data_IF_443031979411
#
_entry.id   IF_443031979411
#
_cell.length_a   1.000
_cell.length_b   1.000
_cell.length_c   1.000
_cell.angle_alpha   90.00
_cell.angle_beta   90.00
_cell.angle_gamma   90.00
#
_symmetry.space_group_name_H-M   'P 1'
#
loop_
_entity.id
_entity.type
_entity.pdbx_description
1 polymer ?
#
# COMPACT_ATOMS: atom_id res chain seq x y z
N UNK A 1 14.93 34.44 63.17
CA UNK A 1 14.86 33.12 63.46
C UNK A 1 16.14 32.59 62.97
N UNK A 2 16.52 31.64 63.66
CA UNK A 2 17.94 30.72 63.69
C UNK A 2 17.91 30.10 62.20
N UNK A 3 19.40 30.64 61.47
CA UNK A 3 19.50 29.77 59.97
C UNK A 3 19.24 28.86 60.42
N UNK A 4 18.66 27.53 59.33
CA UNK A 4 18.90 26.07 59.12
C UNK A 4 20.25 25.83 59.22
N UNK A 5 20.75 24.44 59.95
CA UNK A 5 21.52 24.20 59.58
C UNK A 5 22.05 23.29 58.75
N UNK A 6 21.71 23.16 57.60
CA UNK A 6 21.66 22.52 56.74
C UNK A 6 21.24 23.66 55.13
N UNK A 7 21.44 23.53 53.87
CA UNK A 7 21.15 24.27 52.94
C UNK A 7 20.77 23.34 51.63
N UNK A 8 19.80 23.27 50.86
CA UNK A 8 19.26 22.53 50.03
C UNK A 8 19.47 23.11 48.90
N UNK A 9 20.11 22.76 47.51
CA UNK A 9 20.32 23.02 46.48
C UNK A 9 19.34 22.41 45.61
N UNK A 10 18.25 23.07 44.82
CA UNK A 10 17.41 22.71 43.99
C UNK A 10 17.70 22.18 42.53
N UNK A 11 17.45 21.37 41.70
CA UNK A 11 17.56 21.24 40.31
C UNK A 11 17.29 22.05 39.82
N UNK A 12 16.39 22.35 40.09
CA UNK A 12 15.11 23.87 39.07
C UNK A 12 14.58 24.09 39.87
N UNK A 13 13.93 25.60 39.15
CA UNK A 13 12.71 25.93 39.74
C UNK A 13 11.16 25.73 38.80
N UNK A 14 11.88 25.57 37.85
CA UNK A 14 11.25 25.25 36.67
C UNK A 14 11.19 24.13 35.64
N UNK A 15 10.68 23.48 35.38
CA UNK A 15 11.09 22.08 34.55
C UNK A 15 10.43 21.77 33.29
N UNK A 16 10.61 21.84 32.08
CA UNK A 16 9.78 21.64 31.45
C UNK A 16 10.15 20.10 31.07
N UNK A 17 8.63 19.40 30.75
CA UNK A 17 8.37 18.14 30.24
C UNK A 17 7.74 17.49 29.17
N UNK A 18 7.86 16.53 28.20
CA UNK A 18 6.79 16.07 27.40
C UNK A 18 5.41 15.44 28.06
N UNK A 19 4.58 15.48 27.31
CA UNK A 19 3.23 15.04 27.96
C UNK A 19 3.57 13.28 28.05
N UNK A 20 3.32 12.67 28.80
CA UNK A 20 3.86 11.49 29.64
C UNK A 20 5.12 10.96 29.59
N UNK A 21 6.10 11.61 29.96
CA UNK A 21 7.38 11.77 29.90
C UNK A 21 7.07 11.43 32.03
N UNK A 22 8.32 10.17 32.33
CA UNK A 22 8.64 10.69 33.46
C UNK A 22 10.00 11.57 33.67
N UNK A 23 10.01 11.98 35.06
CA UNK A 23 10.70 13.22 35.60
C UNK A 23 11.02 12.81 36.80
N UNK A 24 12.34 12.39 36.83
CA UNK A 24 13.22 12.85 38.08
C UNK A 24 13.62 13.93 38.93
N UNK A 25 13.08 14.13 39.75
CA UNK A 25 13.79 15.47 40.62
C UNK A 25 14.62 15.41 41.78
N UNK A 26 15.88 15.80 41.56
CA UNK A 26 17.31 15.44 42.67
C UNK A 26 16.87 16.79 43.67
N UNK A 27 17.15 16.69 44.69
CA UNK A 27 17.82 17.34 45.49
C UNK A 27 19.08 17.22 46.07
N UNK A 28 20.12 18.01 46.53
CA UNK A 28 21.39 18.10 47.15
C UNK A 28 21.37 18.87 48.33
N UNK A 29 21.75 17.97 49.61
CA UNK A 29 21.57 18.76 50.99
C UNK A 29 23.31 19.08 51.65
N UNK A 30 23.37 20.08 51.81
CA UNK A 30 24.81 20.31 52.06
C UNK A 30 24.49 20.87 53.70
N UNK A 31 25.33 20.81 55.06
CA UNK A 31 25.66 21.07 55.98
C UNK A 31 25.83 20.22 57.45
N UNK A 32 25.75 20.18 58.54
CA UNK A 32 26.12 19.98 59.70
C UNK A 32 24.70 18.58 60.03
N UNK A 33 23.52 18.84 60.15
CA UNK A 33 22.91 18.71 60.28
C UNK A 33 21.75 18.26 59.38
N UNK A 34 22.26 17.31 58.35
CA UNK A 34 20.75 17.14 57.27
C UNK A 34 19.49 16.28 58.13
N UNK A 35 18.55 16.52 57.89
CA UNK A 35 17.07 15.56 57.63
C UNK A 35 17.45 14.47 57.52
N UNK A 36 16.88 13.51 58.24
CA UNK A 36 17.07 11.70 57.63
C UNK A 36 15.60 12.18 56.15
N UNK A 37 14.95 12.57 56.05
CA UNK A 37 13.08 12.04 55.43
C UNK A 37 13.33 14.13 54.26
N UNK A 38 13.43 13.39 53.21
CA UNK A 38 12.57 14.97 52.59
C UNK A 38 11.37 14.03 51.87
N UNK A 39 10.22 15.16 51.42
CA UNK A 39 9.24 15.43 51.61
C UNK A 39 8.95 15.90 49.73
N UNK A 40 7.98 15.73 48.98
CA UNK A 40 7.41 16.48 48.13
C UNK A 40 5.92 15.97 48.19
N UNK A 41 5.96 18.08 48.62
CA UNK A 41 4.13 18.02 48.72
C UNK A 41 3.43 18.76 47.55
N UNK A 42 2.17 17.47 46.64
CA UNK A 42 1.67 18.01 45.39
C UNK A 42 0.39 18.44 45.71
N UNK A 43 -0.32 18.96 44.67
CA UNK A 43 -2.26 19.08 44.90
C UNK A 43 -2.80 17.49 45.92
N UNK A 44 -2.50 16.72 45.12
CA UNK A 44 -2.91 15.74 45.46
C UNK A 44 -2.52 14.90 46.94
N UNK A 45 -1.45 15.74 47.27
CA UNK A 45 -0.96 15.61 48.30
C UNK A 45 0.72 15.22 48.84
N UNK A 46 1.47 14.58 50.20
CA UNK A 46 2.85 14.15 50.13
C UNK A 46 3.22 13.35 50.08
N UNK A 47 4.57 13.19 49.21
CA UNK A 47 5.24 11.65 49.37
C UNK A 47 6.60 11.93 49.67
N UNK A 48 7.06 10.59 50.12
CA UNK A 48 8.50 10.75 50.63
C UNK A 48 9.66 11.02 49.87
N UNK A 49 10.37 11.15 49.67
CA UNK A 49 11.49 11.10 48.74
C UNK A 49 12.67 10.05 49.30
N UNK A 50 13.02 9.22 48.03
CA UNK A 50 14.09 8.47 48.04
C UNK A 50 15.50 8.82 48.33
N UNK A 51 16.14 8.55 49.62
CA UNK A 51 17.53 8.39 49.80
C UNK A 51 18.32 8.08 48.61
N UNK A 52 19.00 8.65 48.08
CA UNK A 52 20.41 8.39 46.97
C UNK A 52 21.17 7.98 47.94
N UNK A 53 21.78 8.91 48.40
CA UNK A 53 23.13 9.25 49.39
C UNK A 53 22.76 9.78 50.74
N UNK A 54 24.01 9.85 51.28
CA UNK A 54 23.73 11.33 53.08
C UNK A 54 23.34 12.37 52.24
N UNK A 55 23.90 12.88 51.31
CA UNK A 55 23.37 13.91 50.72
C UNK A 55 22.46 14.04 49.53
N UNK A 56 21.98 12.76 48.76
CA UNK A 56 21.22 13.10 47.91
C UNK A 56 20.07 12.57 48.02
N UNK A 57 18.76 13.24 47.65
CA UNK A 57 17.19 12.04 47.60
C UNK A 57 16.98 12.57 46.38
N UNK A 58 16.16 12.11 46.00
CA UNK A 58 15.34 12.11 44.18
C UNK A 58 13.82 11.55 44.69
N UNK A 59 13.11 12.18 44.13
CA UNK A 59 11.51 11.75 43.31
C UNK A 59 10.94 11.51 42.16
N UNK A 60 10.63 10.35 41.69
CA UNK A 60 10.03 10.46 40.44
C UNK A 60 8.75 10.66 40.18
N UNK A 61 8.43 11.75 39.52
CA UNK A 61 6.86 11.95 38.83
C UNK A 61 6.73 10.69 37.55
N UNK A 62 5.70 9.79 37.88
CA UNK A 62 5.65 8.89 36.38
C UNK A 62 4.36 9.20 35.45
N UNK A 63 4.65 9.12 34.38
CA UNK A 63 3.27 9.46 33.16
C UNK A 63 2.99 10.80 33.68
N UNK A 64 3.77 12.18 33.28
CA UNK A 64 2.91 13.44 33.29
C UNK A 64 2.41 13.96 32.66
N UNK A 65 1.43 14.26 32.38
CA UNK A 65 0.19 14.37 31.60
C UNK A 65 -0.51 15.93 31.81
N UNK A 66 -0.15 16.53 32.67
CA UNK A 66 -0.67 18.01 33.53
C UNK A 66 -0.05 18.59 34.00
N UNK A 67 0.13 20.02 33.86
CA UNK A 67 1.47 20.96 34.76
C UNK A 67 0.90 20.30 35.94
N UNK A 68 1.79 20.77 37.00
CA UNK A 68 1.72 20.64 38.52
C UNK A 68 2.53 21.88 38.87
N UNK A 69 2.32 21.90 40.23
CA UNK A 69 3.35 22.88 41.23
C UNK A 69 3.91 21.57 42.28
N UNK A 70 5.04 22.01 43.03
CA UNK A 70 4.91 21.23 44.12
C UNK A 70 6.31 21.96 44.92
N UNK A 71 5.95 21.44 46.48
CA UNK A 71 7.44 21.98 47.24
C UNK A 71 8.07 20.81 47.62
N UNK A 72 9.10 20.72 48.26
CA UNK A 72 10.08 20.24 48.89
C UNK A 72 10.23 20.23 50.90
N UNK A 73 9.86 19.72 51.02
CA UNK A 73 9.80 19.78 52.70
C UNK A 73 11.03 18.81 52.96
N UNK A 74 11.72 19.23 54.83
CA UNK A 74 12.21 18.16 55.23
C UNK A 74 12.96 19.13 56.69
N UNK A 75 12.39 18.48 57.40
CA UNK A 75 13.05 19.07 59.19
C UNK A 75 11.51 20.43 59.26
N UNK A 76 12.53 21.50 59.44
CA UNK A 76 12.02 23.07 59.17
C UNK A 76 11.91 24.03 57.96
N UNK A 77 12.74 23.10 56.62
CA UNK A 77 12.85 23.85 55.35
C UNK A 77 11.21 23.00 54.96
N UNK A 78 11.42 24.55 53.85
CA UNK A 78 10.05 24.11 53.13
C UNK A 78 10.37 25.35 51.57
N UNK A 79 10.69 24.76 50.48
CA UNK A 79 11.50 25.32 49.33
C UNK A 79 10.12 26.25 48.89
N UNK A 80 10.68 27.35 47.98
CA UNK A 80 9.99 27.90 46.82
C UNK A 80 9.25 26.76 45.77
N UNK A 81 8.43 27.30 45.62
CA UNK A 81 6.78 26.20 44.42
C UNK A 81 8.28 25.93 43.58
N UNK A 82 7.78 25.04 43.22
CA UNK A 82 8.99 24.67 41.84
C UNK A 82 7.32 24.18 40.93
N UNK A 83 7.70 24.27 39.28
CA UNK A 83 7.06 23.78 38.56
C UNK A 83 7.13 23.34 37.64
N UNK A 84 6.47 22.14 37.47
CA UNK A 84 6.68 21.45 35.85
C UNK A 84 5.40 21.90 35.27
N UNK A 85 6.18 22.10 33.72
CA UNK A 85 5.45 22.77 32.75
C UNK A 85 5.29 21.54 31.79
N UNK A 86 4.62 21.18 31.31
CA UNK A 86 3.99 19.88 30.17
C UNK A 86 4.08 20.21 29.24
N UNK A 87 4.59 20.10 27.85
CA UNK A 87 4.28 20.12 26.60
C UNK A 87 3.60 19.32 26.19
N UNK A 88 2.88 19.69 25.05
CA UNK A 88 2.03 18.62 24.26
C UNK A 88 3.15 17.61 23.57
N UNK A 89 2.66 16.62 23.63
CA UNK A 89 3.36 15.81 22.46
C UNK A 89 2.64 15.22 21.26
N UNK A 90 2.90 15.14 19.90
CA UNK A 90 2.57 15.37 19.49
C UNK A 90 2.01 13.85 18.59
N UNK A 91 0.24 13.75 18.20
CA UNK A 91 -0.29 12.44 18.31
C UNK A 91 -0.77 12.47 16.61
N UNK A 92 -1.11 11.03 16.45
CA UNK A 92 -1.67 10.67 15.36
C UNK A 92 -3.09 10.07 15.88
N UNK A 93 -3.90 10.65 15.33
CA UNK A 93 -5.28 10.59 15.92
C UNK A 93 -5.85 9.74 15.17
N UNK A 94 -5.74 9.62 13.91
CA UNK A 94 -6.36 8.35 12.77
C UNK A 94 -5.99 8.89 11.69
N UNK A 95 -6.25 7.87 10.52
CA UNK A 95 -6.39 8.12 9.34
C UNK A 95 -6.32 7.10 8.51
N UNK A 96 -7.09 7.98 7.19
CA UNK A 96 -7.87 7.17 5.93
C UNK A 96 -6.79 7.24 4.53
N UNK A 97 -7.12 6.06 4.20
CA UNK A 97 -6.93 5.54 2.57
C UNK A 97 -8.09 5.94 1.75
N UNK A 98 -8.01 6.99 0.59
CA UNK A 98 -8.44 7.00 -0.43
C UNK A 98 -8.13 5.97 -1.41
N UNK A 99 -8.26 4.99 -2.25
CA UNK A 99 -7.96 4.64 -3.23
C UNK A 99 -8.53 4.98 -4.34
N UNK A 100 -7.81 5.34 -5.51
CA UNK A 100 -8.64 5.88 -7.26
C UNK A 100 -8.32 4.86 -7.72
N UNK A 101 -8.73 3.52 -8.32
CA UNK A 101 -8.23 2.89 -9.11
C UNK A 101 -8.33 3.36 -10.74
N UNK A 102 -7.58 2.69 -11.30
CA UNK A 102 -7.44 2.87 -12.95
C UNK A 102 -8.52 2.84 -13.72
N UNK A 103 -8.97 3.59 -14.66
CA UNK A 103 -10.31 3.51 -15.30
C UNK A 103 -10.35 2.58 -15.95
N UNK A 104 -9.65 1.97 -16.51
CA UNK A 104 -10.01 0.24 -17.27
C UNK A 104 -10.02 -0.54 -16.84
N UNK A 105 -9.90 -0.65 -14.97
CA UNK A 105 -10.11 -1.69 -13.65
C UNK A 105 -11.82 -1.58 -13.54
N UNK A 106 -12.19 -0.31 -13.62
CA UNK A 106 -13.64 -0.12 -13.83
C UNK A 106 -14.70 -0.51 -12.07
N UNK A 107 -13.80 -0.03 -11.38
CA UNK A 107 -13.46 -0.07 -9.58
C UNK A 107 -14.37 1.15 -9.08
N UNK A 108 -14.80 1.40 -8.32
CA UNK A 108 -15.39 2.49 -7.52
C UNK A 108 -14.26 3.04 -6.93
N UNK A 109 -14.04 4.28 -6.41
CA UNK A 109 -13.59 4.65 -5.22
C UNK A 109 -13.56 3.97 -3.81
N UNK A 110 -12.67 3.81 -3.03
CA UNK A 110 -12.90 3.27 -1.40
C UNK A 110 -11.94 3.96 -0.68
N UNK A 111 -12.87 4.10 -0.01
CA UNK A 111 -12.10 4.77 1.32
C UNK A 111 -11.78 3.81 2.58
N UNK A 112 -10.58 3.44 3.03
CA UNK A 112 -10.19 2.95 3.79
C UNK A 112 -9.53 3.32 5.22
N UNK A 113 -9.71 2.86 6.82
CA UNK A 113 -9.63 3.55 7.71
C UNK A 113 -8.93 2.30 8.44
N UNK A 114 -7.61 3.28 9.47
CA UNK A 114 -6.99 2.43 10.18
C UNK A 114 -5.74 1.26 9.73
N UNK A 115 -5.73 1.13 8.44
CA UNK A 115 -4.93 -0.02 8.03
C UNK A 115 -3.69 1.14 7.30
N UNK A 116 -2.48 0.11 7.81
CA UNK A 116 -1.03 0.20 7.74
C UNK A 116 -0.74 -0.78 6.77
N UNK A 117 -1.79 -2.04 6.22
CA UNK A 117 -1.23 -2.45 5.23
C UNK A 117 -2.36 -2.57 4.18
N UNK A 118 -2.34 -1.81 3.12
CA UNK A 118 -3.21 -2.20 1.90
C UNK A 118 -2.66 -2.49 0.68
N UNK A 119 -3.57 -3.28 -0.01
CA UNK A 119 -3.61 -4.45 -1.31
C UNK A 119 -4.00 -3.30 -2.29
N UNK A 120 -3.26 -2.98 -3.65
CA UNK A 120 -4.26 -2.62 -4.22
C UNK A 120 -3.52 -3.15 -5.69
N UNK A 121 -4.54 -2.28 -6.77
CA UNK A 121 -3.87 -3.00 -8.55
C UNK A 121 -2.97 -2.07 -8.44
N UNK A 122 -2.08 -2.54 -9.78
CA UNK A 122 -1.15 -1.46 -10.13
C UNK A 122 -1.75 -0.77 -10.60
N UNK A 123 -1.03 0.88 -10.32
CA UNK A 123 -1.22 1.83 -11.20
C UNK A 123 -2.69 3.31 -10.35
N UNK A 124 -3.06 2.49 -9.52
CA UNK A 124 -3.70 3.23 -8.17
C UNK A 124 -3.08 4.07 -7.49
N UNK A 125 -4.29 5.40 -7.43
CA UNK A 125 -3.74 6.47 -6.73
C UNK A 125 -4.31 6.61 -5.69
N UNK A 126 -3.37 6.43 -4.51
CA UNK A 126 -3.24 6.39 -3.29
C UNK A 126 -3.25 7.82 -2.77
N UNK A 127 -3.86 8.17 -1.30
CA UNK A 127 -4.06 9.20 -1.32
C UNK A 127 -4.21 9.40 0.64
N UNK A 128 -3.62 9.31 1.23
CA UNK A 128 -3.31 9.02 2.81
C UNK A 128 -3.84 10.27 3.37
N UNK A 129 -4.54 10.85 4.09
CA UNK A 129 -5.25 11.88 5.49
C UNK A 129 -5.08 11.42 6.23
N UNK A 130 -4.29 11.96 6.71
CA UNK A 130 -3.69 11.65 8.79
C UNK A 130 -4.74 13.07 9.34
N UNK A 131 -5.25 12.76 10.30
CA UNK A 131 -5.90 13.54 11.42
C UNK A 131 -4.92 13.52 12.70
N UNK A 132 -4.34 14.49 13.07
CA UNK A 132 -3.55 14.94 13.97
C UNK A 132 -3.61 15.65 15.62
N UNK A 133 -2.74 16.01 15.85
CA UNK A 133 -3.07 16.93 17.00
C UNK A 133 -1.79 17.14 17.48
N UNK A 134 -1.49 18.76 18.24
CA UNK A 134 -0.54 19.24 18.62
C UNK A 134 0.84 18.36 17.80
N UNK A 135 1.02 18.70 16.28
CA UNK A 135 1.91 18.35 15.12
C UNK A 135 1.79 19.48 14.31
N UNK A 136 3.56 20.02 14.47
CA UNK A 136 4.05 21.34 13.78
C UNK A 136 4.34 20.52 12.34
N UNK A 137 4.96 19.59 12.33
CA UNK A 137 5.87 18.91 11.03
C UNK A 137 5.33 17.17 10.97
N UNK A 138 5.03 16.91 9.30
CA UNK A 138 5.02 15.74 9.16
C UNK A 138 6.02 15.31 7.95
N UNK A 139 6.74 14.20 8.31
CA UNK A 139 7.85 13.96 6.82
C UNK A 139 7.26 12.23 6.56
N UNK A 140 7.58 12.30 5.71
CA UNK A 140 7.19 10.31 5.23
C UNK A 140 9.12 10.25 4.79
N UNK A 141 9.15 9.08 4.99
CA UNK A 141 10.34 8.35 3.87
C UNK A 141 9.53 6.98 3.38
N UNK A 142 9.70 7.69 1.67
CA UNK A 142 9.03 6.72 1.16
C UNK A 142 9.99 6.15 0.78
N UNK A 143 10.52 4.63 0.24
CA UNK A 143 11.30 4.49 -0.74
C UNK A 143 13.02 4.65 -1.06
N UNK A 144 13.59 5.62 0.96
CA UNK A 144 14.50 6.22 0.85
C UNK A 144 14.42 7.26 0.63
N UNK A 145 13.41 8.27 -0.23
CA UNK A 145 13.30 9.49 -0.18
C UNK A 145 12.60 10.11 0.63
N UNK A 146 12.70 11.21 1.22
CA UNK A 146 12.13 11.97 2.25
C UNK A 146 11.43 13.25 1.55
N UNK A 147 9.98 13.54 2.15
CA UNK A 147 9.26 14.12 2.12
C UNK A 147 8.56 14.94 3.07
N UNK A 148 8.66 15.68 3.31
CA UNK A 148 7.97 17.60 4.23
C UNK A 148 6.70 17.23 3.97
N UNK A 149 5.66 17.00 4.12
CA UNK A 149 4.57 17.11 4.10
C UNK A 149 3.61 18.25 4.74
N UNK A 150 2.99 19.16 3.84
CA UNK A 150 2.31 20.26 4.48
C UNK A 150 1.37 20.21 5.10
N UNK A 151 1.06 20.42 6.06
CA UNK A 151 -0.47 20.49 6.74
C UNK A 151 -1.15 21.59 5.52
N UNK A 152 -2.89 20.42 5.94
CA UNK A 152 -3.96 21.37 5.48
C UNK A 152 -4.69 21.16 6.66
N UNK A 153 -4.68 22.64 7.36
CA UNK A 153 -5.68 22.77 8.31
C UNK A 153 -4.63 21.69 9.78
N UNK A 154 -5.79 21.20 10.33
CA UNK A 154 -5.08 20.50 11.53
C UNK A 154 -4.68 18.52 10.71
N UNK A 155 -4.65 18.60 9.44
CA UNK A 155 -4.65 17.48 8.50
C UNK A 155 -3.16 17.47 7.76
N UNK A 156 -2.74 16.35 7.66
CA UNK A 156 -1.67 16.18 6.14
C UNK A 156 -2.32 15.26 6.26
N UNK A 157 -1.89 15.20 4.10
CA UNK A 157 -1.76 14.98 3.09
C UNK A 157 -1.37 13.73 2.45
N UNK A 158 -0.36 12.81 2.25
CA UNK A 158 -0.08 12.23 1.50
C UNK A 158 -0.17 11.78 0.03
N UNK A 159 0.16 11.69 -1.26
CA UNK A 159 -0.76 10.83 -2.26
C UNK A 159 0.59 10.62 -3.26
N UNK A 160 0.13 9.07 -3.69
CA UNK A 160 1.36 8.80 -4.96
C UNK A 160 0.61 7.71 -5.51
N UNK A 161 1.17 7.64 -6.57
CA UNK A 161 0.61 6.76 -7.68
C UNK A 161 1.35 5.59 -7.63
N UNK A 162 0.36 4.17 -7.02
CA UNK A 162 0.69 2.74 -6.84
C UNK A 162 1.55 1.67 -8.13
N UNK A 163 3.03 1.76 -8.20
CA UNK A 163 3.20 1.04 -9.27
C UNK A 163 3.94 -0.40 -9.16
N UNK A 164 4.32 -0.32 -7.89
CA UNK A 164 5.01 -1.56 -7.03
C UNK A 164 5.15 -1.25 -5.27
N UNK A 165 4.80 -2.40 -5.06
CA UNK A 165 5.18 -2.64 -3.88
C UNK A 165 6.20 -1.74 -3.47
N UNK A 166 5.94 -1.35 -2.31
CA UNK A 166 6.21 0.01 -1.29
C UNK A 166 6.18 0.28 0.22
N UNK A 167 6.88 0.17 0.55
CA UNK A 167 7.16 0.93 2.12
C UNK A 167 7.49 2.19 2.61
N UNK A 168 6.15 2.76 3.65
CA UNK A 168 7.03 4.41 3.86
C UNK A 168 6.83 4.39 5.08
N UNK A 169 7.24 5.13 6.06
CA UNK A 169 7.28 5.68 7.63
C UNK A 169 6.92 7.31 7.52
N UNK A 170 6.15 7.36 8.60
CA UNK A 170 5.68 8.88 8.70
C UNK A 170 6.05 9.18 10.22
N UNK A 171 7.01 10.01 10.28
CA UNK A 171 7.32 10.93 11.12
C UNK A 171 6.50 12.12 11.67
N UNK A 172 5.92 12.25 12.76
CA UNK A 172 5.58 13.48 13.58
C UNK A 172 6.41 14.10 14.56
N UNK A 173 6.11 15.36 14.25
CA UNK A 173 6.76 16.17 14.96
C UNK A 173 5.95 17.99 16.21
N UNK A 174 6.85 18.51 16.95
CA UNK A 174 6.30 19.94 17.13
C UNK A 174 7.44 19.91 17.65
N UNK A 175 7.41 21.58 18.07
CA UNK A 175 8.55 22.63 18.49
C UNK A 175 9.38 21.57 20.14
N UNK A 176 8.78 21.07 20.41
CA UNK A 176 9.14 20.28 21.88
C UNK A 176 9.40 18.74 21.41
N UNK A 177 8.46 18.20 20.76
CA UNK A 177 9.49 16.66 20.86
C UNK A 177 8.97 16.03 19.47
N UNK A 178 9.73 15.30 18.95
CA UNK A 178 9.56 13.98 17.76
C UNK A 178 9.07 12.91 18.27
N UNK A 179 8.35 12.21 17.56
CA UNK A 179 8.25 10.91 17.62
C UNK A 179 9.20 9.95 17.00
N UNK A 180 10.09 9.64 18.07
CA UNK A 180 10.95 8.58 18.08
C UNK A 180 10.68 7.08 17.40
N UNK A 181 9.66 6.89 17.24
CA UNK A 181 8.96 5.48 16.42
C UNK A 181 8.32 5.76 15.24
N UNK A 182 8.82 5.90 13.95
CA UNK A 182 8.29 6.14 12.85
C UNK A 182 6.78 5.21 12.66
N UNK A 183 5.84 5.46 11.98
CA UNK A 183 4.98 4.70 11.61
C UNK A 183 5.11 3.93 10.39
N UNK A 184 5.30 2.43 10.28
CA UNK A 184 5.45 2.15 9.32
C UNK A 184 3.95 1.59 8.60
N UNK A 185 4.28 1.88 6.85
CA UNK A 185 2.98 1.65 6.34
C UNK A 185 3.66 0.91 4.63
N UNK A 186 2.84 -0.07 4.02
CA UNK A 186 3.02 -1.04 3.29
C UNK A 186 1.95 -0.82 2.39
N UNK A 187 2.30 -0.66 1.15
CA UNK A 187 1.29 -0.62 -0.30
C UNK A 187 1.92 -2.21 -0.67
N UNK A 188 1.08 -3.09 -0.85
CA UNK A 188 1.28 -3.92 -1.89
C UNK A 188 0.60 -3.70 -3.53
N UNK A 189 1.13 -4.01 -4.41
CA UNK A 189 0.75 -3.62 -5.62
C UNK A 189 0.74 -5.16 -6.07
N UNK A 190 -1.04 -5.71 -6.75
CA UNK A 190 -0.77 -6.72 -7.88
C UNK A 190 -0.95 -5.82 -8.90
N UNK A 191 0.40 -6.72 -9.94
CA UNK A 191 0.32 -6.23 -11.05
C UNK A 191 -0.59 -6.83 -12.21
N UNK A 192 -1.20 -6.09 -13.44
CA UNK A 192 -1.88 -6.41 -13.84
C UNK A 192 -1.34 -8.04 -14.32
N UNK A 193 -2.13 -8.79 -15.08
CA UNK A 193 -1.93 -10.89 -15.04
C UNK A 193 -1.78 -10.50 -16.58
N UNK A 194 -1.48 -11.60 -17.30
CA UNK A 194 -1.66 -11.55 -18.81
C UNK A 194 -3.16 -12.52 -19.53
N UNK A 195 -3.63 -11.94 -19.97
CA UNK A 195 -4.78 -12.73 -20.64
C UNK A 195 -4.59 -14.47 -20.77
N UNK A 196 -5.51 -14.66 -20.21
CA UNK A 196 -5.84 -16.39 -20.53
C UNK A 196 -6.70 -16.83 -22.17
N UNK A 197 -6.45 -18.15 -23.02
CA UNK A 197 -7.20 -18.01 -23.75
C UNK A 197 -6.79 -20.03 -24.06
N UNK A 198 -8.10 -20.44 -24.29
CA UNK A 198 -8.61 -21.84 -24.77
C UNK A 198 -9.36 -21.97 -25.99
N UNK A 199 -8.97 -22.68 -27.05
CA UNK A 199 -9.54 -22.67 -27.98
C UNK A 199 -9.54 -24.49 -28.41
N UNK A 200 -10.52 -24.79 -28.78
CA UNK A 200 -11.26 -26.18 -29.65
C UNK A 200 -11.70 -25.58 -30.98
N UNK A 201 -11.29 -26.88 -31.99
CA UNK A 201 -11.52 -26.61 -33.32
C UNK A 201 -12.37 -28.09 -33.38
N UNK A 202 -13.34 -27.71 -34.15
CA UNK A 202 -14.47 -28.36 -34.39
C UNK A 202 -14.64 -28.93 -35.80
N UNK A 203 -13.89 -30.01 -36.69
CA UNK A 203 -14.22 -30.06 -38.23
C UNK A 203 -14.82 -31.37 -38.47
N UNK A 204 -15.61 -31.32 -39.06
CA UNK A 204 -16.62 -32.49 -39.86
C UNK A 204 -15.42 -32.75 -40.99
N UNK A 205 -15.11 -33.97 -41.21
CA UNK A 205 -14.65 -34.62 -42.03
C UNK A 205 -15.02 -34.04 -43.63
N UNK A 206 -13.75 -33.32 -44.51
CA UNK A 206 -14.10 -32.95 -45.75
C UNK A 206 -14.84 -31.42 -46.02
N UNK A 207 -15.41 -30.95 -44.54
CA UNK A 207 -16.00 -29.49 -44.49
C UNK A 207 -15.30 -28.47 -45.16
N UNK A 208 -15.75 -28.05 -45.98
CA UNK A 208 -15.22 -26.18 -46.19
C UNK A 208 -15.23 -25.22 -44.89
N UNK A 209 -15.57 -25.49 -44.02
CA UNK A 209 -15.68 -24.70 -42.95
C UNK A 209 -14.91 -25.39 -41.68
N UNK A 210 -14.32 -24.45 -40.84
CA UNK A 210 -14.04 -24.80 -39.85
C UNK A 210 -14.65 -23.80 -38.83
N UNK A 211 -15.29 -24.93 -38.00
CA UNK A 211 -15.90 -24.36 -36.24
C UNK A 211 -14.77 -24.62 -35.12
N UNK A 212 -14.71 -22.88 -34.62
CA UNK A 212 -14.47 -22.82 -33.73
C UNK A 212 -15.04 -22.64 -31.98
N UNK A 213 -15.02 -22.88 -31.27
CA UNK A 213 -15.40 -22.60 -29.51
C UNK A 213 -14.03 -22.50 -28.66
N UNK A 214 -14.02 -21.24 -27.88
CA UNK A 214 -13.15 -20.92 -26.90
C UNK A 214 -13.36 -20.02 -26.16
N UNK A 215 -12.95 -20.33 -24.78
CA UNK A 215 -12.64 -19.56 -23.65
C UNK A 215 -11.84 -18.56 -23.32
N UNK A 216 -11.82 -17.12 -23.01
CA UNK A 216 -10.84 -16.53 -22.59
C UNK A 216 -11.10 -15.71 -21.51
N UNK A 217 -10.34 -15.89 -20.58
CA UNK A 217 -10.37 -15.05 -19.29
C UNK A 217 -9.12 -14.23 -18.89
N UNK A 218 -9.15 -13.03 -18.08
CA UNK A 218 -8.68 -11.43 -17.71
C UNK A 218 -8.79 -11.36 -16.37
N UNK A 219 -8.09 -10.74 -15.44
CA UNK A 219 -8.14 -9.95 -14.45
C UNK A 219 -9.84 -8.49 -14.14
N UNK A 220 -9.05 -8.13 -16.00
CA UNK A 220 -9.58 -6.69 -15.64
C UNK A 220 -10.52 -6.24 -17.18
N UNK A 221 -10.53 -7.73 -17.82
CA UNK A 221 -11.27 -7.92 -19.32
C UNK A 221 -10.18 -6.84 -20.51
N UNK A 222 -11.13 -6.87 -21.53
CA UNK A 222 -10.30 -7.34 -22.74
C UNK A 222 -10.44 -6.08 -24.01
N UNK A 223 -9.14 -5.80 -25.08
CA UNK A 223 -9.43 -5.07 -26.11
C UNK A 223 -9.67 -5.27 -27.37
N UNK A 224 -9.23 -6.61 -27.54
CA UNK A 224 -9.62 -6.80 -28.55
C UNK A 224 -9.08 -9.05 -28.82
N UNK A 225 -9.59 -9.51 -29.53
CA UNK A 225 -9.63 -11.34 -30.45
C UNK A 225 -9.40 -11.23 -31.33
N UNK A 226 -8.34 -11.49 -31.96
CA UNK A 226 -8.26 -11.29 -33.36
C UNK A 226 -7.95 -12.79 -33.77
N UNK A 227 -8.53 -13.71 -34.54
CA UNK A 227 -8.03 -14.55 -35.66
C UNK A 227 -6.94 -14.55 -36.62
N UNK A 228 -5.92 -15.21 -36.59
CA UNK A 228 -4.76 -15.20 -38.05
C UNK A 228 -5.07 -16.51 -38.44
N UNK A 229 -4.31 -16.61 -39.42
CA UNK A 229 -4.66 -17.26 -40.79
C UNK A 229 -3.53 -16.70 -41.57
N UNK A 230 -2.69 -17.73 -42.41
CA UNK A 230 -1.65 -18.25 -42.96
C UNK A 230 -1.33 -19.13 -43.71
N UNK A 231 -1.25 -19.17 -44.93
CA UNK A 231 -1.04 -20.41 -45.66
C UNK A 231 0.40 -20.77 -46.11
N UNK A 232 0.63 -21.75 -45.44
CA UNK A 232 2.83 -22.27 -45.77
C UNK A 232 2.98 -21.86 -46.31
N UNK A 233 4.33 -21.35 -46.85
CA UNK A 233 4.86 -20.91 -48.38
C UNK A 233 4.46 -19.63 -48.65
N UNK A 234 3.31 -19.57 -48.79
CA UNK A 234 2.31 -17.82 -49.34
C UNK A 234 2.09 -16.78 -48.21
N UNK A 235 2.59 -16.34 -47.65
CA UNK A 235 2.96 -15.00 -46.74
C UNK A 235 1.72 -13.78 -47.03
N UNK A 236 1.67 -14.07 -48.58
CA UNK A 236 0.93 -12.99 -49.15
C UNK A 236 -0.44 -13.42 -49.25
N UNK A 237 -0.88 -14.64 -48.93
CA UNK A 237 -2.08 -15.26 -48.30
C UNK A 237 -2.45 -15.22 -47.01
N UNK A 238 -1.89 -14.26 -46.36
CA UNK A 238 -2.50 -14.33 -44.92
C UNK A 238 -3.26 -13.31 -44.54
N UNK A 239 -4.13 -13.48 -43.78
CA UNK A 239 -5.27 -12.60 -42.89
C UNK A 239 -5.66 -12.63 -41.78
N UNK A 240 -6.35 -11.31 -40.90
CA UNK A 240 -6.39 -11.12 -39.45
C UNK A 240 -8.07 -10.83 -39.60
N UNK A 241 -8.86 -11.67 -38.83
CA UNK A 241 -9.72 -11.37 -38.52
C UNK A 241 -10.15 -11.12 -37.04
N UNK A 242 -11.33 -10.09 -37.23
CA UNK A 242 -11.24 -9.36 -36.11
C UNK A 242 -12.90 -10.20 -35.16
N UNK A 243 -13.01 -10.89 -33.67
CA UNK A 243 -13.62 -11.74 -33.36
C UNK A 243 -14.19 -10.82 -32.51
N UNK A 244 -15.66 -10.57 -32.32
CA UNK A 244 -16.40 -9.65 -31.43
C UNK A 244 -16.69 -10.56 -29.97
N UNK A 245 -15.88 -9.41 -29.37
CA UNK A 245 -16.32 -10.25 -27.90
C UNK A 245 -16.85 -8.81 -26.94
N UNK A 246 -17.69 -9.42 -25.63
CA UNK A 246 -17.49 -8.37 -24.35
C UNK A 246 -16.69 -8.30 -23.98
N UNK A 247 -16.03 -6.86 -24.05
CA UNK A 247 -14.85 -6.35 -23.56
C UNK A 247 -15.15 -5.94 -22.13
N UNK A 248 -16.28 -5.80 -21.36
CA UNK A 248 -16.55 -5.47 -20.28
C UNK A 248 -16.46 -6.97 -19.17
N UNK A 249 -16.46 -8.21 -19.87
CA UNK A 249 -16.42 -9.19 -19.09
C UNK A 249 -14.66 -9.09 -18.87
N UNK A 250 -14.64 -10.12 -17.95
CA UNK A 250 -13.34 -10.41 -17.34
C UNK A 250 -12.96 -12.39 -17.70
N UNK A 251 -14.13 -13.11 -18.07
CA UNK A 251 -14.49 -14.20 -18.48
C UNK A 251 -15.72 -14.66 -19.20
N UNK A 252 -15.44 -15.12 -20.97
CA UNK A 252 -16.28 -15.11 -22.24
C UNK A 252 -16.13 -16.14 -22.72
N UNK A 253 -17.30 -16.80 -23.27
CA UNK A 253 -16.74 -17.57 -24.90
C UNK A 253 -17.05 -17.07 -25.86
N UNK A 254 -16.20 -17.64 -26.71
CA UNK A 254 -16.32 -17.10 -27.97
C UNK A 254 -16.92 -18.19 -29.31
N UNK A 255 -17.06 -17.85 -30.02
CA UNK A 255 -17.16 -18.57 -31.60
C UNK A 255 -16.93 -18.21 -32.66
N UNK A 256 -16.37 -18.77 -33.37
CA UNK A 256 -16.04 -18.61 -35.06
C UNK A 256 -15.97 -19.54 -36.26
N UNK A 257 -16.52 -19.09 -36.96
CA UNK A 257 -16.45 -19.45 -38.50
C UNK A 257 -15.72 -19.37 -39.17
N UNK A 258 -14.68 -20.60 -40.14
CA UNK A 258 -14.17 -19.90 -41.07
C UNK A 258 -14.25 -20.49 -42.19
N UNK A 259 -14.73 -20.18 -43.65
CA UNK A 259 -15.59 -20.59 -44.93
C UNK A 259 -13.98 -20.42 -45.52
N UNK A 260 -13.38 -21.88 -45.61
CA UNK A 260 -12.20 -21.95 -46.88
C UNK A 260 -12.35 -21.57 -48.69
N UNK A 261 -13.61 -21.32 -48.87
CA UNK A 261 -14.02 -20.88 -50.03
C UNK A 261 -13.90 -19.91 -50.40
N UNK A 262 -14.05 -18.98 -49.42
CA UNK A 262 -13.53 -17.91 -49.35
C UNK A 262 -11.96 -17.01 -49.50
N UNK A 263 -11.25 -18.10 -49.58
CA UNK A 263 -10.14 -17.96 -49.30
C UNK A 263 -9.74 -18.96 -50.44
N UNK A 264 -8.01 -18.07 -51.12
CA UNK A 264 -7.46 -18.29 -52.09
C UNK A 264 -6.44 -19.71 -52.10
N UNK A 265 -7.21 -20.69 -51.38
CA UNK A 265 -6.53 -21.74 -50.98
C UNK A 265 -6.28 -22.84 -51.99
N UNK A 266 -5.16 -23.69 -52.13
CA UNK A 266 -5.49 -24.11 -53.68
C UNK A 266 -4.72 -26.09 -53.08
N UNK A 267 -5.43 -27.05 -53.75
CA UNK A 267 -5.18 -28.52 -53.17
C UNK A 267 -3.94 -28.62 -53.06
N UNK A 268 -3.53 -29.41 -51.41
CA UNK A 268 -2.43 -29.46 -51.00
C UNK A 268 -1.39 -28.23 -50.12
N UNK A 269 -2.34 -27.06 -50.28
CA UNK A 269 -1.99 -26.29 -49.53
C UNK A 269 -2.23 -26.69 -47.49
N UNK A 270 -0.76 -25.94 -47.02
CA UNK A 270 -0.64 -26.12 -45.44
C UNK A 270 -1.54 -24.93 -45.03
N UNK A 271 -2.34 -24.87 -44.27
CA UNK A 271 -2.95 -23.64 -43.16
C UNK A 271 -2.55 -23.81 -41.98
N UNK A 272 -1.90 -22.86 -41.37
CA UNK A 272 -1.91 -22.63 -40.13
C UNK A 272 -2.87 -21.51 -39.42
N UNK A 273 -3.04 -21.48 -38.46
CA UNK A 273 -4.02 -20.53 -37.60
C UNK A 273 -3.98 -20.30 -36.36
N UNK A 274 -4.12 -19.55 -35.58
CA UNK A 274 -4.17 -19.22 -33.98
C UNK A 274 -5.04 -17.90 -33.63
N UNK A 275 -5.66 -17.73 -32.67
CA UNK A 275 -6.07 -16.49 -32.23
C UNK A 275 -5.30 -15.99 -30.96
N UNK A 276 -5.85 -14.64 -31.09
CA UNK A 276 -4.81 -13.88 -30.06
C UNK A 276 -5.36 -13.41 -29.20
N UNK A 277 -5.43 -13.08 -28.14
CA UNK A 277 -6.46 -12.12 -27.45
C UNK A 277 -5.50 -10.75 -26.52
N UNK A 278 -5.96 -9.76 -26.57
CA UNK A 278 -5.11 -8.80 -25.92
C UNK A 278 -6.18 -8.01 -24.63
N UNK A 279 -5.70 -7.90 -23.54
CA UNK A 279 -6.53 -7.32 -22.10
C UNK A 279 -6.65 -5.81 -22.71
N UNK A 280 -6.51 -5.22 -21.30
CA UNK A 280 -6.88 -3.74 -21.52
C UNK A 280 -6.13 -3.23 -20.24
N UNK A 281 -4.70 -3.50 -19.95
CA UNK A 281 -3.62 -3.00 -19.41
C UNK A 281 -3.04 -1.79 -19.78
N UNK A 282 -3.87 -0.96 -18.63
CA UNK A 282 -3.90 0.84 -19.57
C UNK A 282 -2.63 1.33 -18.91
N UNK A 283 -1.93 0.41 -17.82
CA UNK A 283 -0.48 1.04 -17.11
C UNK A 283 0.85 0.81 -18.15
N UNK A 284 0.60 -0.54 -18.19
CA UNK A 284 1.95 -1.22 -19.15
C UNK A 284 1.76 -0.93 -20.16
N UNK A 285 0.22 -1.11 -20.89
CA UNK A 285 0.13 -0.89 -22.57
C UNK A 285 -0.55 -2.86 -22.47
N UNK A 286 -1.63 -2.76 -22.97
CA UNK A 286 -2.26 -3.86 -23.68
C UNK A 286 -1.49 -5.08 -23.72
N UNK A 287 -1.62 -6.09 -23.24
CA UNK A 287 -0.27 -7.46 -23.54
C UNK A 287 -1.65 -8.51 -24.25
N UNK A 288 -0.83 -9.75 -24.69
CA UNK A 288 -1.10 -10.36 -25.08
C UNK A 288 -0.78 -11.72 -25.10
N UNK A 289 -1.99 -13.03 -25.33
CA UNK A 289 -1.60 -14.42 -25.31
C UNK A 289 -2.01 -15.16 -26.52
N UNK A 290 -1.56 -15.28 -26.92
CA UNK A 290 -2.14 -16.63 -28.62
C UNK A 290 -2.30 -18.33 -27.97
N UNK A 291 -3.71 -18.70 -28.56
CA UNK A 291 -4.05 -20.25 -28.34
C UNK A 291 -3.29 -20.86 -29.02
N UNK A 292 -3.15 -22.38 -29.12
CA UNK A 292 -2.45 -23.49 -30.06
C UNK A 292 -2.40 -22.78 -31.15
N UNK A 293 -1.07 -23.59 -32.36
CA UNK A 293 -1.31 -23.44 -33.55
C UNK A 293 -2.44 -24.47 -34.01
N UNK A 294 -3.04 -23.96 -35.26
CA UNK A 294 -4.20 -25.37 -35.70
C UNK A 294 -3.66 -25.23 -36.62
N UNK A 295 -3.66 -26.48 -37.41
CA UNK A 295 -3.05 -27.03 -38.61
C UNK A 295 -3.97 -27.84 -39.32
N UNK A 296 -4.25 -26.99 -40.67
CA UNK A 296 -5.48 -27.75 -41.83
C UNK A 296 -4.67 -28.13 -42.95
N UNK A 297 -4.80 -28.83 -43.42
CA UNK A 297 -4.37 -29.34 -44.93
C UNK A 297 -5.09 -29.66 -45.77
N UNK A 298 -4.89 -29.36 -46.70
CA UNK A 298 -6.46 -29.58 -47.87
C UNK A 298 -5.45 -30.35 -48.57
N UNK A 299 -6.64 -31.49 -48.91
CA UNK A 299 -6.08 -32.45 -49.48
C UNK A 299 -5.82 -32.40 -50.97
N UNK A 300 -4.90 -33.39 -51.31
CA UNK A 300 -4.39 -32.70 -52.57
C UNK A 300 -5.68 -33.36 -54.02
N UNK A 301 -5.03 -33.54 -55.26
CA UNK A 301 -5.99 -33.84 -56.05
C UNK A 301 -6.04 -35.31 -56.21
N UNK A 302 -4.98 -35.47 -56.26
CA UNK A 302 -4.94 -37.41 -56.00
C UNK A 302 -5.76 -37.61 -54.90
N UNK A 303 -6.04 -37.01 -54.06
CA UNK A 303 -6.73 -37.94 -52.54
C UNK A 303 -7.87 -37.10 -53.10
N UNK A 304 -8.40 -36.21 -53.64
CA UNK A 304 -9.92 -35.72 -53.69
C UNK A 304 -10.44 -36.41 -55.07
N UNK A 305 -9.45 -36.96 -55.89
CA UNK A 305 -10.15 -37.87 -56.90
C UNK A 305 -10.22 -39.68 -56.68
N UNK A 306 -9.68 -39.43 -55.29
CA UNK A 306 -10.17 -41.29 -54.88
C UNK A 306 -10.45 -41.54 -54.00
N UNK A 307 -11.49 -39.87 -53.16
CA UNK A 307 -12.81 -40.15 -52.40
C UNK A 307 -13.87 -39.82 -53.34
N UNK A 308 -13.75 -39.94 -54.36
CA UNK A 308 -14.91 -39.34 -55.19
C UNK A 308 -15.16 -41.01 -56.05
N UNK A 309 -13.97 -41.60 -56.69
CA UNK A 309 -14.24 -43.03 -56.84
C UNK A 309 -14.65 -43.53 -55.74
N UNK A 310 -14.29 -43.60 -54.92
CA UNK A 310 -14.55 -44.66 -53.50
C UNK A 310 -16.24 -44.51 -53.39
N UNK A 311 -16.53 -42.90 -53.20
CA UNK A 311 -18.24 -42.48 -53.20
C UNK A 311 -19.13 -43.39 -53.97
N UNK A 312 -18.82 -43.74 -55.41
CA UNK A 312 -19.61 -43.72 -56.94
C UNK A 312 -19.75 -45.50 -56.36
N UNK A 313 -18.91 -46.30 -55.63
CA UNK A 313 -19.19 -47.91 -55.16
C UNK A 313 -19.96 -48.17 -53.75
#
# INVERSE_FOLDING_TARGET
EKPLPFQVSLQAEEIEVTQGDDLEFKIRVTGEKIPEKFYVNTSVGTRMMTKLSINEFSYVFNNIYQSEKFQITGGKYISPEIKIIVNPSPTLLHYETELNFPKYINRKKETLSGKTRVMVPQGTDVKFIFHTKDVDAMNVIHDSTYHNIKSEGDDFVYNFKAIQTSKFYVNISNKWSENNNPIPFTIEVIPDAYPEIQVQAFNENFSKQTYYSGLIADDYGFTKLLYHFEVENKPYQSFVKRIDINKKETRTSFYCSVDLDTLTIYPGDEIKSYFEIWDNDGINGSKSRRSELFHISVPTRETLDSIADSSEE
#
